data_IF_931079947635
#
_entry.id   IF_931079947635
#
_cell.length_a   1.000
_cell.length_b   1.000
_cell.length_c   1.000
_cell.angle_alpha   90.00
_cell.angle_beta   90.00
_cell.angle_gamma   90.00
#
_symmetry.space_group_name_H-M   'P 1'
#
loop_
_entity.id
_entity.type
_entity.pdbx_description
1 polymer ?
#
# COMPACT_ATOMS: atom_id res chain seq x y z
N UNK A 1 17.06 5.29 50.21
CA UNK A 1 16.51 6.66 49.88
C UNK A 1 16.91 7.00 48.82
N UNK A 2 17.54 7.59 48.23
CA UNK A 2 17.95 8.10 46.81
C UNK A 2 17.45 7.30 45.38
N UNK A 3 17.89 5.72 46.09
CA UNK A 3 17.98 5.40 44.66
C UNK A 3 16.17 4.82 44.12
N UNK A 4 15.35 5.24 44.93
CA UNK A 4 13.79 5.36 44.44
C UNK A 4 13.31 6.73 43.61
N UNK A 5 13.91 7.55 43.97
CA UNK A 5 13.45 9.01 43.29
C UNK A 5 14.04 9.01 42.16
N UNK A 6 15.55 8.27 41.69
CA UNK A 6 15.60 8.30 40.77
C UNK A 6 15.13 7.54 39.66
N UNK A 7 14.62 6.15 39.85
CA UNK A 7 13.34 5.29 38.83
C UNK A 7 12.25 5.96 38.35
N UNK A 8 11.58 7.12 39.81
CA UNK A 8 10.47 7.81 39.14
C UNK A 8 10.73 8.83 38.63
N UNK A 9 12.10 9.62 38.17
CA UNK A 9 12.55 10.95 37.15
C UNK A 9 12.81 10.38 35.38
N UNK A 10 13.05 8.61 35.37
CA UNK A 10 13.27 7.71 34.64
C UNK A 10 11.73 7.29 33.87
N UNK A 11 10.79 7.61 34.35
CA UNK A 11 9.41 7.05 34.37
C UNK A 11 8.57 7.82 33.71
N UNK A 12 9.31 9.51 34.23
CA UNK A 12 8.52 10.76 33.64
C UNK A 12 8.63 10.99 32.02
N UNK A 13 9.48 10.50 31.38
CA UNK A 13 9.93 10.42 29.85
C UNK A 13 9.01 9.66 28.81
N UNK A 14 8.28 8.90 29.69
CA UNK A 14 7.61 7.84 29.00
C UNK A 14 6.10 7.96 28.94
N UNK A 15 5.32 9.39 29.66
CA UNK A 15 4.37 10.13 29.86
C UNK A 15 4.12 10.67 28.57
N UNK A 16 4.79 11.23 27.70
CA UNK A 16 4.57 11.89 26.57
C UNK A 16 3.45 11.41 26.08
N UNK A 17 2.33 12.14 25.56
CA UNK A 17 1.86 11.45 24.39
C UNK A 17 2.33 11.38 23.31
N UNK A 18 1.61 10.12 22.81
CA UNK A 18 2.28 9.52 21.19
C UNK A 18 2.64 10.60 20.79
N UNK A 19 3.78 10.98 20.02
CA UNK A 19 3.97 11.80 19.24
C UNK A 19 3.35 11.31 17.63
N UNK A 20 2.40 11.06 17.40
CA UNK A 20 1.78 10.92 16.04
C UNK A 20 1.88 12.28 15.58
N UNK A 21 3.62 11.50 14.70
CA UNK A 21 3.46 12.38 13.36
C UNK A 21 2.45 11.80 12.80
N UNK A 22 1.28 13.00 12.29
CA UNK A 22 0.57 12.70 11.22
C UNK A 22 0.92 12.39 9.91
N UNK A 23 0.86 11.02 9.89
CA UNK A 23 1.31 10.33 8.76
C UNK A 23 0.15 11.15 7.80
N UNK A 24 0.62 11.89 6.42
CA UNK A 24 0.30 12.22 5.59
C UNK A 24 0.71 11.17 4.44
N UNK A 25 -0.03 10.69 3.47
CA UNK A 25 0.04 9.98 2.42
C UNK A 25 1.20 11.14 1.30
N UNK A 26 1.72 10.64 1.01
CA UNK A 26 3.00 11.76 -0.41
C UNK A 26 1.90 11.69 -1.49
N UNK A 27 2.06 12.40 -2.06
CA UNK A 27 1.16 13.16 -3.55
C UNK A 27 1.40 12.11 -4.45
N UNK A 28 2.60 11.09 -4.30
CA UNK A 28 3.07 10.00 -5.29
C UNK A 28 2.50 8.77 -5.06
N UNK A 29 1.69 8.33 -3.62
CA UNK A 29 1.10 7.31 -3.11
C UNK A 29 0.47 6.41 -4.23
N UNK A 30 -0.43 7.76 -4.94
CA UNK A 30 -1.21 6.88 -6.31
C UNK A 30 -0.57 6.39 -7.31
N UNK A 31 0.91 7.32 -7.81
CA UNK A 31 1.66 6.42 -8.57
C UNK A 31 2.37 4.82 -8.54
N UNK A 32 3.00 5.18 -7.20
CA UNK A 32 3.14 4.34 -6.62
C UNK A 32 2.37 2.58 -6.71
N UNK A 33 1.28 3.19 -6.25
CA UNK A 33 0.10 2.05 -6.10
C UNK A 33 -0.22 1.50 -7.77
N UNK A 34 0.33 2.07 -8.76
CA UNK A 34 -0.75 2.28 -9.92
C UNK A 34 0.75 1.46 -10.77
N UNK A 35 1.79 1.47 -10.07
CA UNK A 35 3.24 0.88 -10.51
C UNK A 35 2.95 -0.48 -10.35
N UNK A 36 3.20 -0.73 -8.70
CA UNK A 36 3.03 -2.06 -8.07
C UNK A 36 1.60 -2.46 -8.86
N UNK A 37 0.34 -2.03 -8.33
CA UNK A 37 -0.63 -3.09 -9.34
C UNK A 37 -0.09 -3.39 -11.04
N UNK A 38 0.23 -2.73 -11.39
CA UNK A 38 0.68 -2.91 -12.93
C UNK A 38 1.69 -4.38 -12.66
N UNK A 39 2.70 -4.16 -12.30
CA UNK A 39 3.86 -5.81 -11.90
C UNK A 39 2.94 -6.87 -11.53
N UNK A 40 1.98 -6.38 -10.58
CA UNK A 40 1.86 -7.92 -9.98
C UNK A 40 0.73 -8.53 -11.24
N UNK A 41 -0.12 -7.64 -11.77
CA UNK A 41 -0.78 -7.44 -13.16
C UNK A 41 -0.31 -8.79 -13.99
N UNK A 42 0.68 -8.05 -14.52
CA UNK A 42 1.81 -8.57 -16.05
C UNK A 42 2.26 -9.60 -15.27
N UNK A 43 2.45 -10.05 -13.69
CA UNK A 43 3.32 -11.55 -13.27
C UNK A 43 1.86 -12.40 -13.30
N UNK A 44 0.45 -11.85 -12.85
CA UNK A 44 -0.78 -12.68 -13.22
C UNK A 44 -0.93 -12.93 -14.52
N UNK A 45 -0.71 -12.38 -15.64
CA UNK A 45 -1.09 -12.51 -16.90
C UNK A 45 0.55 -13.84 -17.32
N UNK A 46 1.51 -13.53 -17.06
CA UNK A 46 2.40 -14.09 -18.06
C UNK A 46 2.40 -15.74 -16.71
N UNK A 47 1.87 -15.91 -15.57
CA UNK A 47 1.56 -17.07 -15.39
C UNK A 47 0.40 -17.42 -15.42
N UNK A 48 -0.44 -17.08 -16.20
CA UNK A 48 -1.67 -17.65 -17.03
C UNK A 48 -0.76 -17.84 -18.48
N UNK A 49 -0.08 -17.42 -18.71
CA UNK A 49 0.24 -17.36 -20.71
C UNK A 49 -0.02 -16.62 -20.89
N UNK A 50 -0.98 -15.58 -20.70
CA UNK A 50 -1.71 -14.46 -21.32
C UNK A 50 -0.14 -13.11 -21.90
N UNK A 51 -1.26 -12.72 -22.79
CA UNK A 51 0.03 -11.28 -23.25
C UNK A 51 -0.40 -10.84 -22.48
N UNK A 52 1.22 -9.88 -22.08
CA UNK A 52 1.18 -8.65 -21.26
C UNK A 52 0.17 -7.27 -21.63
N UNK A 53 0.34 -7.50 -23.41
CA UNK A 53 -0.35 -6.58 -23.88
C UNK A 53 -1.92 -7.26 -24.84
N UNK A 54 -2.76 -7.19 -24.37
CA UNK A 54 -4.21 -7.56 -24.63
C UNK A 54 -4.69 -6.72 -25.73
N UNK A 55 -5.06 -7.46 -26.72
CA UNK A 55 -6.19 -6.35 -27.60
C UNK A 55 -7.22 -5.89 -26.75
N UNK A 56 -8.02 -4.88 -27.01
CA UNK A 56 -9.22 -4.88 -26.54
C UNK A 56 -10.10 -5.34 -26.78
N UNK A 57 -10.43 -5.96 -28.03
CA UNK A 57 -11.23 -7.05 -28.17
C UNK A 57 -11.39 -8.58 -27.29
N UNK A 58 -10.31 -8.62 -27.30
CA UNK A 58 -9.98 -9.81 -26.42
C UNK A 58 -10.22 -9.88 -24.91
N UNK A 59 -10.72 -11.27 -24.29
CA UNK A 59 -11.46 -11.61 -23.21
C UNK A 59 -10.25 -11.53 -22.27
N UNK A 60 -8.98 -11.42 -22.80
CA UNK A 60 -7.68 -11.26 -21.84
C UNK A 60 -7.36 -9.89 -21.55
N UNK A 61 -7.95 -9.02 -22.24
CA UNK A 61 -8.12 -7.23 -22.33
C UNK A 61 -8.69 -7.37 -20.51
N UNK A 62 -10.15 -8.07 -20.67
CA UNK A 62 -11.31 -7.62 -19.65
C UNK A 62 -10.44 -8.19 -18.23
N UNK A 63 -9.90 -9.16 -18.67
CA UNK A 63 -9.38 -9.98 -17.60
C UNK A 63 -8.20 -8.67 -16.44
N UNK A 64 -7.41 -8.90 -17.76
CA UNK A 64 -6.23 -7.96 -17.48
C UNK A 64 -6.84 -6.42 -16.34
N UNK A 65 -8.04 -5.71 -16.86
CA UNK A 65 -8.74 -4.33 -16.00
C UNK A 65 -9.12 -5.13 -14.93
N UNK A 66 -10.47 -5.91 -14.68
CA UNK A 66 -10.67 -6.82 -13.83
C UNK A 66 -9.23 -6.72 -12.19
N UNK A 67 -7.93 -7.86 -12.83
CA UNK A 67 -7.15 -7.64 -11.51
C UNK A 67 -6.40 -6.73 -11.12
N UNK A 68 -6.40 -5.81 -12.15
CA UNK A 68 -5.80 -4.29 -12.16
C UNK A 68 -6.50 -3.76 -11.26
N UNK A 69 -8.18 -3.31 -11.47
CA UNK A 69 -9.17 -2.86 -10.33
C UNK A 69 -8.96 -3.62 -9.17
N UNK A 70 -8.90 -4.76 -8.82
CA UNK A 70 -8.99 -6.00 -7.85
C UNK A 70 -7.79 -5.21 -6.86
N UNK A 71 -6.26 -5.50 -7.28
CA UNK A 71 -5.13 -4.69 -6.45
C UNK A 71 -6.10 -3.13 -6.36
N UNK A 72 -6.23 -2.53 -6.99
CA UNK A 72 -6.37 -0.47 -6.40
C UNK A 72 -7.13 -0.65 -5.42
N UNK A 73 -8.34 -1.44 -5.40
CA UNK A 73 -9.21 -1.46 -4.82
C UNK A 73 -8.83 -1.98 -3.14
N UNK A 74 -7.76 -3.36 -3.31
CA UNK A 74 -7.53 -3.62 -1.89
C UNK A 74 -6.15 -2.91 -1.20
N UNK A 75 -5.83 -2.19 -2.04
CA UNK A 75 -5.11 -0.63 -1.72
C UNK A 75 -5.46 0.43 -1.21
N UNK A 76 -6.84 0.58 -1.30
CA UNK A 76 -7.99 1.70 -0.96
C UNK A 76 -8.19 2.68 -2.24
N UNK A 77 -7.58 2.23 -3.02
CA UNK A 77 -7.93 3.21 -4.27
C UNK A 77 -9.33 3.13 -5.01
N UNK A 78 -10.31 3.59 -5.32
CA UNK A 78 -11.25 3.30 -5.89
C UNK A 78 -11.34 3.98 -7.41
N UNK A 79 -11.80 3.20 -8.52
CA UNK A 79 -11.76 3.86 -10.00
C UNK A 79 -13.05 4.37 -9.72
N UNK A 80 -13.23 5.97 -10.08
CA UNK A 80 -13.95 6.94 -9.60
C UNK A 80 -14.22 7.14 -11.37
#
# INVERSE_FOLDING_TARGET
MLAVLSAVALLSGCSSPPAYREWTASPDVPTVAYDECTEQVDTTMRLRGYPLRPLPETPQFGYRKEIFAQCMRRKGYTAE
#
